data_IF_134739814527
#
_entry.id   IF_134739814527
#
_cell.length_a   1.000
_cell.length_b   1.000
_cell.length_c   1.000
_cell.angle_alpha   90.00
_cell.angle_beta   90.00
_cell.angle_gamma   90.00
#
_symmetry.space_group_name_H-M   'P 1'
#
loop_
_entity.id
_entity.type
_entity.pdbx_description
1 polymer ?
#
# COMPACT_ATOMS: atom_id res chain seq x y z
N UNK A 1 -16.23 -11.52 16.88
CA UNK A 1 -15.43 -10.75 17.58
C UNK A 1 -14.09 -9.93 16.72
N UNK A 2 -14.21 -8.61 16.87
CA UNK A 2 -12.63 -8.00 16.14
C UNK A 2 -11.28 -8.57 16.49
N UNK A 3 -10.51 -9.29 16.17
CA UNK A 3 -9.50 -10.10 16.84
C UNK A 3 -8.43 -8.75 16.10
N UNK A 4 -7.85 -7.97 17.22
CA UNK A 4 -6.94 -6.71 16.29
C UNK A 4 -6.00 -7.40 15.92
N UNK A 5 -5.44 -8.63 16.44
CA UNK A 5 -4.24 -9.21 16.41
C UNK A 5 -4.05 -10.03 15.06
N UNK A 6 -5.25 -10.61 14.83
CA UNK A 6 -5.43 -11.70 13.55
C UNK A 6 -5.77 -9.94 11.65
N UNK A 7 -6.00 -8.89 12.30
CA UNK A 7 -5.92 -7.86 11.47
C UNK A 7 -4.32 -7.07 10.82
N UNK A 8 -3.74 -6.84 11.95
CA UNK A 8 -2.38 -6.89 11.91
C UNK A 8 -1.55 -7.22 11.15
N UNK A 9 -1.58 -8.74 11.40
CA UNK A 9 -0.80 -9.67 10.54
C UNK A 9 -1.44 -9.01 9.02
N UNK A 10 -2.59 -9.26 9.11
CA UNK A 10 -2.74 -9.26 7.31
C UNK A 10 -2.09 -7.71 6.98
N UNK A 11 -2.64 -6.68 7.43
CA UNK A 11 -1.83 -5.28 7.10
C UNK A 11 -0.35 -5.49 7.34
N UNK A 12 0.22 -5.94 7.87
CA UNK A 12 1.67 -6.17 7.80
C UNK A 12 1.79 -6.82 6.39
N UNK A 13 1.27 -7.91 5.82
CA UNK A 13 1.35 -8.41 4.62
C UNK A 13 1.07 -7.91 3.14
N UNK A 14 0.40 -6.81 3.45
CA UNK A 14 -0.50 -6.57 2.29
C UNK A 14 1.00 -5.08 2.20
N UNK A 15 1.14 -4.38 3.45
CA UNK A 15 2.49 -3.77 3.39
C UNK A 15 3.44 -3.82 2.99
N UNK A 16 3.97 -5.02 3.14
CA UNK A 16 4.96 -5.72 2.37
C UNK A 16 4.93 -6.27 1.09
N UNK A 17 3.51 -5.94 0.95
CA UNK A 17 3.62 -6.63 -0.28
C UNK A 17 3.27 -5.17 -2.06
N UNK A 18 3.03 -3.85 -1.19
CA UNK A 18 3.37 -2.61 -1.61
C UNK A 18 4.82 -2.81 -1.65
N UNK A 19 5.78 -2.44 -0.84
CA UNK A 19 7.11 -2.85 -0.54
C UNK A 19 7.75 -2.94 -1.70
N UNK A 20 7.56 -4.26 -1.86
CA UNK A 20 7.68 -5.33 -3.07
C UNK A 20 7.65 -5.00 -5.19
N UNK A 21 6.15 -4.65 -4.73
CA UNK A 21 5.83 -3.27 -5.67
C UNK A 21 6.89 -2.57 -6.27
N UNK A 22 7.49 -3.11 -7.36
CA UNK A 22 8.43 -2.06 -8.14
C UNK A 22 7.65 -2.26 -9.35
N UNK A 23 7.79 -1.23 -10.31
CA UNK A 23 7.20 -0.84 -11.49
C UNK A 23 7.91 -1.47 -12.72
N UNK A 24 9.51 -1.70 -12.50
CA UNK A 24 10.18 -3.04 -13.17
C UNK A 24 9.64 -3.08 -14.85
N UNK A 25 9.54 -3.72 -15.65
CA UNK A 25 9.01 -4.31 -16.80
C UNK A 25 7.41 -4.02 -16.95
N UNK A 26 6.60 -3.95 -15.88
CA UNK A 26 5.30 -3.98 -15.67
C UNK A 26 4.98 -2.42 -16.30
N UNK A 27 3.26 -2.64 -17.32
CA UNK A 27 2.78 -1.52 -17.63
C UNK A 27 2.51 -0.87 -16.76
N UNK A 28 2.76 0.70 -16.75
CA UNK A 28 2.20 1.57 -15.49
C UNK A 28 0.90 1.57 -15.87
N UNK A 29 -0.14 0.93 -16.50
CA UNK A 29 -1.20 1.17 -15.99
C UNK A 29 -1.30 -0.08 -15.12
N UNK A 30 -0.57 -1.30 -15.19
CA UNK A 30 -0.52 -2.66 -14.44
C UNK A 30 -0.25 -2.59 -13.27
N UNK A 31 0.93 -1.45 -12.91
CA UNK A 31 1.39 -1.22 -11.71
C UNK A 31 0.91 -0.11 -10.73
N UNK A 32 -0.15 0.67 -11.65
CA UNK A 32 -1.06 0.93 -10.63
C UNK A 32 -2.40 0.38 -10.26
N UNK A 33 -2.56 -0.48 -11.53
CA UNK A 33 -3.96 -1.10 -11.01
C UNK A 33 -3.39 -2.27 -9.53
N UNK A 34 -1.95 -2.60 -9.80
CA UNK A 34 -1.63 -3.66 -8.52
C UNK A 34 -1.61 -2.62 -7.38
N UNK A 35 -1.35 -1.38 -7.21
CA UNK A 35 -1.37 -0.13 -5.78
C UNK A 35 -2.22 -0.34 -5.69
N UNK A 36 -3.21 0.51 -7.06
CA UNK A 36 -4.93 0.79 -6.11
C UNK A 36 -5.36 -0.86 -5.39
N UNK A 37 -5.43 -1.85 -6.13
CA UNK A 37 -5.88 -2.96 -5.18
C UNK A 37 -5.73 -3.24 -3.97
N UNK A 38 -3.88 -3.20 -4.38
CA UNK A 38 -3.31 -3.58 -2.36
C UNK A 38 -4.13 -2.37 -1.74
N UNK A 39 -3.89 -1.16 -1.84
CA UNK A 39 -4.06 -0.01 -1.39
C UNK A 39 -6.04 -0.31 -0.12
N UNK A 40 -6.65 -0.96 -1.05
CA UNK A 40 -8.14 -0.88 -1.13
C UNK A 40 -8.13 -2.18 -0.05
N UNK A 41 -7.33 -2.87 -0.16
CA UNK A 41 -7.44 -4.44 0.88
C UNK A 41 -6.96 -3.45 1.97
N UNK A 42 -5.82 -2.86 2.08
CA UNK A 42 -5.27 -2.43 3.37
C UNK A 42 -6.37 -1.06 4.24
N UNK A 43 -7.21 -0.56 3.19
CA UNK A 43 -8.43 0.20 3.76
C UNK A 43 -9.48 -0.55 4.53
N UNK A 44 -9.31 -1.93 3.73
CA UNK A 44 -10.69 -3.04 4.26
C UNK A 44 -10.31 -3.53 5.47
N UNK A 45 -8.96 -4.16 5.83
CA UNK A 45 -8.34 -4.47 7.11
C UNK A 45 -8.32 -3.90 8.35
N UNK A 46 -8.33 -2.05 8.02
CA UNK A 46 -7.67 -1.10 8.53
C UNK A 46 -9.16 -1.05 10.03
N UNK A 47 -9.16 -0.70 11.56
CA UNK A 47 -10.17 0.12 11.96
C UNK A 47 -10.42 1.29 11.76
N UNK A 48 -11.98 1.17 12.19
CA UNK A 48 -12.20 3.05 12.45
C UNK A 48 -11.47 4.16 12.70
N UNK A 49 -11.13 4.39 12.01
CA UNK A 49 -9.35 5.32 11.78
C UNK A 49 -9.98 6.37 12.76
N UNK A 50 -8.72 6.57 13.73
CA UNK A 50 -8.28 7.65 14.66
C UNK A 50 -7.74 8.85 13.70
N UNK A 51 -8.15 9.96 13.40
CA UNK A 51 -7.88 11.53 12.50
C UNK A 51 -6.12 11.20 12.38
N UNK A 52 -5.61 11.14 13.61
CA UNK A 52 -3.82 10.79 13.25
C UNK A 52 -3.24 10.22 12.22
N UNK A 53 -3.63 9.04 12.39
CA UNK A 53 -3.16 7.94 11.43
C UNK A 53 -3.54 8.13 10.13
N UNK A 54 -4.53 9.11 9.58
CA UNK A 54 -4.62 9.14 8.35
C UNK A 54 -3.57 9.76 7.48
N UNK A 55 -2.86 10.99 8.06
CA UNK A 55 -2.44 11.55 7.29
C UNK A 55 -0.71 10.80 7.30
N UNK A 56 -0.13 10.14 8.16
CA UNK A 56 1.14 9.80 8.35
C UNK A 56 0.55 8.20 7.08
N UNK A 57 -0.22 7.49 7.26
CA UNK A 57 -0.28 6.61 6.44
C UNK A 57 -0.13 7.00 4.73
N UNK A 58 -1.39 7.73 4.38
CA UNK A 58 -1.10 8.37 3.10
C UNK A 58 -0.15 8.73 3.03
N UNK A 59 1.02 9.79 3.32
CA UNK A 59 2.34 10.47 2.93
C UNK A 59 3.06 8.99 2.91
N UNK A 60 3.11 8.32 3.24
CA UNK A 60 4.14 7.01 3.43
C UNK A 60 3.39 5.93 2.39
N UNK A 61 2.09 6.28 1.66
CA UNK A 61 1.98 5.46 0.62
C UNK A 61 2.35 5.98 -0.12
N UNK A 62 2.53 7.42 -0.70
CA UNK A 62 2.69 8.24 -1.89
C UNK A 62 4.22 7.86 -2.15
N UNK A 63 4.70 7.77 -0.76
CA UNK A 63 6.54 8.10 -0.60
C UNK A 63 6.55 6.64 -1.32
N UNK A 64 5.67 5.18 -0.64
CA UNK A 64 6.48 3.95 -0.97
C UNK A 64 6.22 4.05 -2.57
N UNK A 65 4.59 4.57 -3.52
CA UNK A 65 4.01 4.41 -4.97
C UNK A 65 5.45 4.87 -5.58
N UNK A 66 5.91 6.31 -5.24
CA UNK A 66 6.86 7.12 -6.30
C UNK A 66 8.24 6.18 -6.04
N UNK A 67 8.58 5.41 -5.06
CA UNK A 67 9.68 4.92 -5.03
C UNK A 67 9.76 3.27 -5.55
N UNK A 68 8.93 3.20 -6.43
CA UNK A 68 8.38 1.84 -6.44
C UNK A 68 8.40 2.07 -8.51
N UNK A 69 8.42 3.41 -8.75
CA UNK A 69 8.84 3.56 -10.20
C UNK A 69 9.83 3.69 -10.84
N UNK A 70 10.39 2.72 -12.17
CA UNK A 70 11.14 2.84 -12.68
C UNK A 70 11.54 3.94 -13.15
N UNK A 71 13.16 4.84 -12.93
CA UNK A 71 13.66 5.47 -13.56
C UNK A 71 13.92 5.57 -14.73
N UNK A 72 13.31 4.81 -15.93
CA UNK A 72 13.49 4.81 -17.23
C UNK A 72 12.99 5.96 -18.12
N UNK A 73 13.00 7.23 -17.39
CA UNK A 73 13.34 8.01 -18.27
C UNK A 73 14.42 8.67 -17.66
N UNK A 74 15.88 8.74 -18.10
CA UNK A 74 16.90 9.66 -17.85
C UNK A 74 16.76 9.42 -19.12
#
# INVERSE_FOLDING_TARGET
>A
TYSHDKNVSKILQVEEELLKLQQGDLELSQYFASVKAAYERLKALQPPYQACYKTHFEQTMVAKCLAGLSSKYE
#
